data_IF_070548324390
#
_entry.id   IF_070548324390
#
_cell.length_a   1.000
_cell.length_b   1.000
_cell.length_c   1.000
_cell.angle_alpha   90.00
_cell.angle_beta   90.00
_cell.angle_gamma   90.00
#
_symmetry.space_group_name_H-M   'P 1'
#
loop_
_entity.id
_entity.type
_entity.pdbx_description
1 polymer ?
#
# COMPACT_ATOMS: atom_id res chain seq x y z
N UNK A 1 16.98 20.60 -2.36
CA UNK A 1 17.51 20.55 -0.85
C UNK A 1 16.55 21.97 0.08
N UNK A 2 16.37 23.21 -1.29
CA UNK A 2 15.20 24.42 -0.88
C UNK A 2 13.94 23.53 0.11
N UNK A 3 13.09 22.49 -0.97
CA UNK A 3 11.89 22.05 -0.46
C UNK A 3 12.31 21.23 0.93
N UNK A 4 13.71 20.90 1.20
CA UNK A 4 13.97 19.54 1.93
C UNK A 4 14.11 20.64 3.55
N UNK A 5 14.31 22.06 3.21
CA UNK A 5 14.73 23.00 4.39
C UNK A 5 13.71 23.22 4.29
N UNK A 6 12.74 24.00 3.87
CA UNK A 6 11.26 24.15 4.38
C UNK A 6 10.49 22.89 5.18
N UNK A 7 10.43 21.54 4.64
CA UNK A 7 9.92 20.74 5.01
C UNK A 7 10.69 20.67 6.72
N UNK A 8 12.24 20.82 7.29
CA UNK A 8 12.08 20.66 8.21
C UNK A 8 12.10 21.59 9.21
N UNK A 9 12.36 22.94 8.79
CA UNK A 9 12.15 24.12 9.11
C UNK A 9 9.85 24.03 9.72
N UNK A 10 9.26 23.51 9.00
CA UNK A 10 7.78 23.31 9.38
C UNK A 10 7.79 22.60 10.43
N UNK A 11 8.21 21.04 10.28
CA UNK A 11 8.38 20.20 11.53
C UNK A 11 8.85 20.40 12.81
N UNK A 12 9.96 21.67 12.79
CA UNK A 12 10.23 22.02 13.63
C UNK A 12 9.53 23.23 14.26
N UNK A 13 9.38 23.61 13.67
CA UNK A 13 7.94 24.73 13.99
C UNK A 13 6.65 24.08 14.79
N UNK A 14 6.56 22.41 14.20
CA UNK A 14 5.54 22.11 14.76
C UNK A 14 5.26 21.04 16.23
N UNK A 15 7.14 21.14 16.57
CA UNK A 15 7.36 20.63 17.85
C UNK A 15 6.98 21.64 18.92
N UNK A 16 7.34 22.87 18.87
CA UNK A 16 6.84 23.81 19.45
C UNK A 16 5.22 24.35 19.81
N UNK A 17 4.37 23.40 19.49
CA UNK A 17 2.92 23.76 19.20
C UNK A 17 2.25 22.49 20.33
N UNK A 18 1.42 23.29 20.80
CA UNK A 18 1.27 22.56 22.25
C UNK A 18 -0.06 22.12 22.15
N UNK A 19 -1.58 21.80 20.93
CA UNK A 19 -2.14 21.40 20.40
C UNK A 19 -1.70 20.21 20.24
N UNK A 20 -0.97 19.91 18.91
CA UNK A 20 -0.52 18.58 18.48
C UNK A 20 1.06 18.74 18.46
N UNK A 21 2.29 18.08 19.27
CA UNK A 21 3.23 18.34 19.72
C UNK A 21 3.53 17.45 18.28
N UNK A 22 4.21 17.95 17.40
CA UNK A 22 5.40 17.10 16.76
C UNK A 22 4.38 16.68 15.05
N UNK A 23 3.22 16.76 15.34
CA UNK A 23 2.55 17.15 13.85
C UNK A 23 2.28 18.73 13.01
N UNK A 24 2.40 18.17 11.88
CA UNK A 24 1.80 19.30 10.88
C UNK A 24 0.09 19.69 11.52
N UNK A 25 -0.50 21.22 11.55
CA UNK A 25 -1.38 21.66 12.18
C UNK A 25 -1.69 22.53 10.46
N UNK A 26 -2.74 22.16 9.57
CA UNK A 26 -2.49 22.94 8.54
C UNK A 26 -4.67 22.53 8.13
N UNK A 27 -4.94 23.73 6.98
CA UNK A 27 -6.02 23.18 6.71
C UNK A 27 -5.72 21.98 5.47
N UNK A 28 -6.45 21.19 5.97
CA UNK A 28 -6.19 19.72 4.52
C UNK A 28 -6.08 20.39 2.66
N UNK A 29 -6.96 20.87 2.54
CA UNK A 29 -6.73 22.10 1.03
C UNK A 29 -7.60 22.66 0.69
N UNK A 30 -8.09 23.64 -0.05
CA UNK A 30 -9.02 24.82 -0.40
C UNK A 30 -10.30 24.72 -0.09
N UNK A 31 -10.45 23.76 0.38
CA UNK A 31 -11.98 23.24 0.61
C UNK A 31 -12.29 23.08 2.21
N UNK A 32 -11.03 23.20 3.03
CA UNK A 32 -11.05 23.11 4.65
C UNK A 32 -10.66 24.25 5.25
N UNK A 33 -11.11 25.21 5.81
CA UNK A 33 -10.27 26.44 6.62
C UNK A 33 -9.93 26.06 7.90
N UNK A 34 -10.59 24.53 8.29
CA UNK A 34 -10.10 24.18 9.46
C UNK A 34 -8.44 23.79 9.80
N UNK A 35 -8.04 24.31 10.37
CA UNK A 35 -5.97 23.47 10.31
C UNK A 35 -6.13 22.90 11.78
N UNK A 36 -6.00 21.80 11.18
CA UNK A 36 -6.00 20.46 12.37
C UNK A 36 -4.47 19.61 12.12
N UNK A 37 -4.49 18.83 12.95
CA UNK A 37 -3.01 17.60 12.60
C UNK A 37 -4.19 16.26 11.77
N UNK A 38 -4.42 16.15 10.57
CA UNK A 38 -4.62 15.43 10.00
C UNK A 38 -3.83 14.30 9.14
N UNK A 39 -4.43 13.14 9.47
CA UNK A 39 -3.54 11.92 8.70
C UNK A 39 -2.77 11.59 7.96
N UNK A 40 -3.96 12.57 6.32
CA UNK A 40 -3.78 12.60 5.30
C UNK A 40 -2.37 13.10 5.17
N UNK A 41 -2.10 14.68 5.51
CA UNK A 41 -0.79 15.22 5.02
C UNK A 41 0.23 14.86 6.05
N UNK A 42 0.42 14.04 7.27
CA UNK A 42 1.04 14.02 8.25
C UNK A 42 1.80 12.58 7.58
N UNK A 43 1.09 11.86 6.98
CA UNK A 43 1.16 10.57 6.46
C UNK A 43 2.43 10.70 5.55
N UNK A 44 1.97 11.74 4.73
CA UNK A 44 2.65 12.28 3.43
C UNK A 44 4.21 12.80 3.70
N UNK A 45 4.04 13.61 5.17
CA UNK A 45 5.61 14.15 5.94
C UNK A 45 6.33 13.19 6.01
N UNK A 46 5.75 12.25 6.90
CA UNK A 46 6.27 11.14 7.36
C UNK A 46 7.38 10.11 6.37
N UNK A 47 6.34 9.40 5.17
CA UNK A 47 6.86 8.61 4.16
C UNK A 47 7.76 9.41 3.55
N UNK A 48 7.69 10.86 3.25
CA UNK A 48 8.08 11.32 2.31
C UNK A 48 9.57 11.76 2.54
N UNK A 49 9.71 11.98 4.46
CA UNK A 49 10.93 12.19 5.06
C UNK A 49 11.74 11.16 4.75
N UNK A 50 10.86 9.76 5.22
CA UNK A 50 11.89 8.09 5.32
C UNK A 50 12.07 8.15 4.02
N UNK A 51 11.30 8.18 2.59
CA UNK A 51 12.17 7.78 1.57
C UNK A 51 13.32 8.24 0.78
N UNK A 52 13.13 9.80 1.41
CA UNK A 52 14.36 11.09 1.04
C UNK A 52 15.47 11.20 1.92
N UNK A 53 15.30 10.53 3.12
CA UNK A 53 16.47 9.65 3.90
C UNK A 53 17.48 8.65 3.36
N UNK A 54 16.31 7.97 3.01
CA UNK A 54 17.33 6.14 2.29
C UNK A 54 17.94 6.90 1.18
N UNK A 55 17.19 7.57 -0.22
CA UNK A 55 17.75 7.71 -1.29
C UNK A 55 19.12 9.13 -0.66
N UNK A 56 18.73 9.65 0.14
CA UNK A 56 20.12 10.60 0.73
C UNK A 56 21.68 9.71 1.13
N UNK A 57 21.21 8.69 1.48
CA UNK A 57 21.96 7.73 2.26
C UNK A 57 22.32 7.01 1.23
N UNK A 58 21.78 6.58 -0.01
CA UNK A 58 22.22 5.50 -1.47
C UNK A 58 22.76 6.50 -1.65
N UNK A 59 22.84 8.02 -1.57
CA UNK A 59 24.01 9.00 -2.60
C UNK A 59 25.12 9.34 -1.73
N UNK A 60 25.01 9.05 -0.13
CA UNK A 60 26.13 9.08 0.37
C UNK A 60 26.32 10.64 1.26
N UNK A 61 24.82 11.28 0.83
CA UNK A 61 24.70 12.87 0.93
C UNK A 61 24.75 12.84 2.65
N UNK A 62 25.54 14.04 2.77
CA UNK A 62 26.33 14.37 4.45
C UNK A 62 24.53 14.49 5.90
N UNK A 63 23.69 14.82 4.67
CA UNK A 63 22.18 15.11 5.40
C UNK A 63 21.33 13.70 5.61
N UNK A 64 21.96 13.08 5.05
CA UNK A 64 21.34 11.70 5.23
C UNK A 64 20.59 11.27 6.74
N UNK A 65 21.73 11.55 7.78
CA UNK A 65 21.19 11.38 9.15
C UNK A 65 20.42 12.39 10.00
N UNK A 66 20.87 13.34 9.59
CA UNK A 66 19.81 14.19 10.01
C UNK A 66 18.64 14.37 9.77
N UNK A 67 18.03 14.06 8.12
CA UNK A 67 16.82 13.90 7.64
C UNK A 67 16.20 12.61 7.98
N UNK A 68 16.75 11.84 8.72
CA UNK A 68 16.35 10.17 9.39
C UNK A 68 16.12 10.14 10.43
N UNK A 69 16.56 11.01 11.50
CA UNK A 69 16.15 11.40 13.04
C UNK A 69 14.89 12.21 12.80
N UNK A 70 14.83 13.37 12.05
CA UNK A 70 13.50 13.88 11.94
C UNK A 70 12.15 12.85 11.66
N UNK A 71 12.57 12.56 10.63
CA UNK A 71 11.29 11.08 10.05
C UNK A 71 11.28 10.21 10.95
N UNK A 72 12.55 9.66 11.67
CA UNK A 72 12.05 8.66 12.93
C UNK A 72 11.05 9.23 13.67
N UNK A 73 11.73 11.14 14.82
CA UNK A 73 11.01 11.38 15.61
C UNK A 73 9.69 11.83 15.42
N UNK A 74 8.97 12.29 14.02
CA UNK A 74 7.65 12.37 13.53
C UNK A 74 7.31 11.01 13.29
N UNK A 75 7.32 10.25 12.81
CA UNK A 75 6.68 8.94 12.90
C UNK A 75 6.39 8.12 14.56
N UNK A 76 7.20 8.86 15.46
CA UNK A 76 6.84 8.35 16.27
C UNK A 76 5.84 9.22 17.12
N UNK A 77 6.08 10.26 16.90
CA UNK A 77 4.89 11.57 17.58
C UNK A 77 3.90 11.11 16.61
N UNK A 78 3.86 10.53 15.20
CA UNK A 78 2.04 10.75 14.48
C UNK A 78 1.92 9.52 15.05
N UNK A 79 2.29 8.09 14.84
CA UNK A 79 1.85 6.93 15.93
C UNK A 79 1.27 7.55 16.95
N UNK A 80 2.37 8.09 18.14
CA UNK A 80 1.72 8.37 19.57
C UNK A 80 0.15 9.23 19.54
N UNK A 81 0.23 10.26 18.36
CA UNK A 81 -0.84 11.16 18.85
C UNK A 81 -2.36 10.69 18.30
N UNK A 82 -2.15 9.56 17.38
CA UNK A 82 -3.60 9.04 16.83
C UNK A 82 -3.92 7.83 17.77
N UNK A 83 -2.71 7.25 18.18
CA UNK A 83 -2.85 5.85 19.43
C UNK A 83 -3.96 7.09 20.53
N UNK A 84 -3.99 7.87 21.02
CA UNK A 84 -4.10 8.85 21.66
C UNK A 84 -5.95 9.32 21.45
N UNK A 85 -5.64 10.18 20.22
CA UNK A 85 -6.92 10.02 19.09
C UNK A 85 -7.91 8.98 19.34
N UNK A 86 -7.44 7.77 19.24
CA UNK A 86 -8.04 6.71 19.19
C UNK A 86 -8.57 6.25 20.71
N UNK A 87 -7.90 5.96 21.52
CA UNK A 87 -8.26 5.82 22.51
C UNK A 87 -9.49 7.30 23.48
N UNK A 88 -9.80 8.17 22.87
CA UNK A 88 -10.57 8.93 23.21
C UNK A 88 -11.59 9.00 22.12
N UNK A 89 -11.33 8.21 21.10
CA UNK A 89 -12.54 8.08 20.12
C UNK A 89 -13.50 7.36 20.65
N UNK A 90 -14.63 7.42 19.77
CA UNK A 90 -16.07 6.71 19.71
C UNK A 90 -15.44 4.94 19.50
N UNK A 91 -16.07 3.76 20.34
CA UNK A 91 -15.84 2.82 19.84
C UNK A 91 -16.87 2.24 18.55
N UNK A 92 -16.59 1.10 17.40
CA UNK A 92 -17.41 1.33 16.28
C UNK A 92 -17.89 0.29 16.71
N UNK A 93 -19.26 -0.66 16.02
CA UNK A 93 -19.36 -1.73 16.14
C UNK A 93 -18.92 -2.86 14.95
N UNK A 94 -18.50 -3.65 14.49
CA UNK A 94 -18.08 -4.38 12.98
C UNK A 94 -19.63 -5.02 12.37
N UNK A 95 -19.61 -5.65 11.67
CA UNK A 95 -20.37 -6.80 10.69
C UNK A 95 -20.96 -7.93 12.02
N UNK A 96 -19.66 -8.55 12.14
CA UNK A 96 -19.73 -9.55 13.08
C UNK A 96 -20.28 -9.39 15.24
N UNK A 97 -20.79 -7.78 15.01
CA UNK A 97 -21.06 -7.52 16.29
C UNK A 97 -20.43 -7.49 17.24
N UNK A 98 -18.69 -7.30 17.43
CA UNK A 98 -17.45 -6.85 17.94
C UNK A 98 -17.35 -5.36 17.64
N UNK A 99 -16.70 -5.17 19.16
CA UNK A 99 -16.31 -3.79 18.85
C UNK A 99 -14.89 -3.52 18.39
N UNK A 100 -14.84 -2.55 17.82
CA UNK A 100 -13.65 -1.89 17.32
C UNK A 100 -12.98 -0.61 17.63
N UNK A 101 -11.56 -0.22 18.00
CA UNK A 101 -11.49 0.96 18.36
C UNK A 101 -11.31 2.00 16.87
N UNK A 102 -12.15 2.94 17.00
CA UNK A 102 -12.17 3.97 15.91
C UNK A 102 -10.90 4.91 16.12
N UNK A 103 -10.53 5.17 14.81
CA UNK A 103 -8.95 5.94 14.60
C UNK A 103 -9.33 7.01 13.93
N UNK A 104 -9.42 8.20 14.45
CA UNK A 104 -10.44 9.59 13.66
C UNK A 104 -8.98 9.77 12.40
N UNK A 105 -9.99 10.70 11.33
CA UNK A 105 -8.75 11.13 10.56
C UNK A 105 -7.66 12.63 11.09
N UNK A 106 -8.37 13.38 12.09
CA UNK A 106 -7.16 13.80 12.61
C UNK A 106 -7.16 13.78 13.93
N UNK A 107 -5.79 13.97 14.74
CA UNK A 107 -4.85 13.84 15.99
C UNK A 107 -5.83 14.45 16.99
N UNK A 108 -6.45 15.84 16.63
CA UNK A 108 -6.78 16.82 17.52
C UNK A 108 -8.29 16.74 18.24
N UNK A 109 -9.13 15.98 17.10
CA UNK A 109 -10.51 15.67 16.91
C UNK A 109 -10.97 14.35 17.11
N UNK A 110 -11.33 13.50 18.06
CA UNK A 110 -11.77 12.16 17.87
C UNK A 110 -13.20 11.92 17.84
N UNK A 111 -14.06 12.54 16.55
CA UNK A 111 -15.09 12.25 15.72
C UNK A 111 -14.60 11.96 14.61
N UNK A 112 -16.04 11.22 14.10
CA UNK A 112 -15.74 10.68 13.03
C UNK A 112 -16.92 11.72 11.96
N UNK A 113 -16.40 11.84 10.82
CA UNK A 113 -17.01 12.96 9.43
C UNK A 113 -16.82 11.96 8.57
N UNK A 114 -18.50 11.37 8.49
CA UNK A 114 -19.30 10.52 7.68
C UNK A 114 -20.35 11.54 6.94
N UNK A 115 -20.80 11.90 7.68
CA UNK A 115 -21.68 12.92 6.59
C UNK A 115 -21.46 14.64 6.56
N UNK A 116 -20.38 14.75 6.03
CA UNK A 116 -19.93 16.14 5.57
C UNK A 116 -19.69 16.07 4.36
N UNK A 117 -19.44 17.21 3.59
CA UNK A 117 -18.75 16.83 2.30
C UNK A 117 -17.90 16.50 1.60
N UNK A 118 -16.80 17.24 2.36
CA UNK A 118 -15.03 17.01 2.49
C UNK A 118 -14.62 17.88 3.61
N UNK A 119 -13.54 17.34 4.49
CA UNK A 119 -13.55 16.21 3.96
C UNK A 119 -14.28 14.77 5.11
N UNK A 120 -13.86 13.45 4.49
CA UNK A 120 -14.66 12.78 5.28
C UNK A 120 -13.55 11.85 5.76
N UNK A 121 -14.11 10.84 6.66
CA UNK A 121 -12.91 9.66 7.21
C UNK A 121 -12.64 8.83 6.12
N UNK A 122 -13.20 8.61 4.72
CA UNK A 122 -12.94 7.58 3.74
C UNK A 122 -11.49 8.62 2.87
N UNK A 123 -12.15 9.84 2.53
CA UNK A 123 -11.34 10.67 1.69
C UNK A 123 -10.07 10.86 1.85
N UNK A 124 -9.99 11.22 3.65
CA UNK A 124 -9.00 12.16 4.16
C UNK A 124 -8.70 11.09 5.40
N UNK A 125 -9.21 10.07 5.41
CA UNK A 125 -9.00 9.07 6.68
C UNK A 125 -7.72 8.28 6.78
N UNK A 126 -7.77 7.83 7.99
CA UNK A 126 -6.16 7.54 8.59
C UNK A 126 -5.68 6.12 7.94
N UNK A 127 -6.40 5.44 6.62
CA UNK A 127 -6.00 5.15 5.88
C UNK A 127 -5.01 5.11 4.98
N UNK A 128 -4.66 6.43 5.10
CA UNK A 128 -3.27 7.38 4.36
C UNK A 128 -2.15 6.53 5.42
N UNK A 129 -2.57 6.63 6.61
CA UNK A 129 -1.75 6.42 7.69
C UNK A 129 -1.10 4.63 7.62
N UNK A 130 -1.77 3.70 6.79
CA UNK A 130 -1.64 2.41 6.80
C UNK A 130 -0.80 2.29 5.50
N UNK A 131 -1.17 2.78 4.80
CA UNK A 131 -1.05 2.90 3.13
C UNK A 131 0.46 3.43 2.92
N UNK A 132 0.69 4.20 3.41
CA UNK A 132 2.03 4.81 3.55
C UNK A 132 3.07 4.72 4.56
N UNK A 133 2.51 2.93 5.31
CA UNK A 133 3.48 3.23 6.15
C UNK A 133 3.86 3.75 7.58
N UNK A 134 2.94 4.48 7.24
CA UNK A 134 2.99 6.04 8.43
C UNK A 134 2.90 5.73 9.54
N UNK A 135 2.45 4.66 9.99
CA UNK A 135 2.02 3.77 11.22
C UNK A 135 2.40 2.40 11.02
N UNK A 136 3.01 1.67 11.65
CA UNK A 136 2.81 -0.07 11.40
C UNK A 136 1.59 -0.69 10.78
N UNK A 137 1.98 -1.11 9.57
CA UNK A 137 0.48 -1.57 8.56
C UNK A 137 0.31 -2.53 9.67
N UNK A 138 1.43 -3.59 9.77
CA UNK A 138 0.73 -4.85 10.79
C UNK A 138 0.45 -4.77 12.37
N UNK A 139 0.31 -3.23 12.89
CA UNK A 139 0.19 -3.34 13.96
C UNK A 139 -1.55 -3.19 14.29
N UNK A 140 -1.79 -2.35 15.24
CA UNK A 140 -3.21 -2.71 15.93
C UNK A 140 -3.88 -1.47 15.58
N UNK A 141 -3.27 -0.17 15.32
CA UNK A 141 -3.72 1.02 14.61
C UNK A 141 -4.24 0.92 13.35
N UNK A 142 -3.32 0.22 12.79
CA UNK A 142 -3.67 0.22 11.01
C UNK A 142 -5.14 -1.40 10.74
N UNK A 143 -5.03 -2.17 11.83
CA UNK A 143 -6.35 -3.34 12.13
C UNK A 143 -6.85 -2.64 12.23
N UNK A 144 -7.29 -2.04 13.31
CA UNK A 144 -8.32 -0.84 13.56
C UNK A 144 -9.07 -0.09 12.45
N UNK A 145 -7.95 0.66 11.74
CA UNK A 145 -8.48 1.32 10.79
C UNK A 145 -9.07 0.18 9.41
N UNK A 146 -8.47 -0.69 9.20
CA UNK A 146 -9.32 -1.86 7.96
C UNK A 146 -9.82 -2.67 8.36
N UNK A 147 -10.58 -2.62 9.98
CA UNK A 147 -11.66 -3.44 10.24
C UNK A 147 -12.93 -2.85 10.23
N UNK A 148 -12.84 -1.56 10.48
CA UNK A 148 -13.93 -0.43 10.59
C UNK A 148 -13.85 0.15 9.21
N UNK A 149 -13.01 0.32 8.05
CA UNK A 149 -13.50 0.79 6.77
C UNK A 149 -14.11 -0.42 6.11
N UNK A 150 -13.59 -1.65 6.70
CA UNK A 150 -14.08 -2.76 5.45
C UNK A 150 -15.66 -2.73 6.16
N UNK A 151 -15.99 -2.84 7.33
CA UNK A 151 -17.37 -3.53 7.83
C UNK A 151 -18.36 -2.15 7.81
N UNK A 152 -17.73 -0.49 8.31
CA UNK A 152 -18.41 0.40 8.19
C UNK A 152 -18.72 1.61 7.38
N UNK A 153 -17.55 1.66 6.01
CA UNK A 153 -17.45 2.13 5.36
C UNK A 153 -17.14 2.29 3.84
N UNK A 154 -16.36 0.60 3.62
CA UNK A 154 -16.64 0.02 2.07
C UNK A 154 -17.68 -0.18 1.42
N UNK A 155 -18.34 -0.97 2.52
CA UNK A 155 -19.82 -1.27 2.12
C UNK A 155 -20.98 -0.71 1.95
N UNK A 156 -21.24 0.58 2.62
CA UNK A 156 -22.00 1.59 2.43
C UNK A 156 -21.90 2.63 0.94
N UNK A 157 -22.65 3.55 1.21
CA UNK A 157 -22.94 4.48 -0.05
C UNK A 157 -21.48 4.92 -0.27
N UNK A 158 -21.27 5.65 0.77
CA UNK A 158 -19.46 6.06 1.53
C UNK A 158 -18.23 5.12 0.79
N UNK A 159 -18.78 3.95 0.80
CA UNK A 159 -17.41 2.89 1.08
C UNK A 159 -16.32 2.73 -0.06
N UNK A 160 -16.55 3.92 -0.99
CA UNK A 160 -15.68 4.21 -2.05
C UNK A 160 -15.35 5.44 -1.99
N UNK A 161 -15.98 6.09 -1.19
CA UNK A 161 -16.16 7.46 -1.19
C UNK A 161 -16.47 8.75 -2.58
N UNK A 162 -16.43 9.97 -2.82
CA UNK A 162 -16.56 10.58 -3.24
C UNK A 162 -15.33 10.20 -4.41
N UNK A 163 -14.24 10.14 -3.87
CA UNK A 163 -13.25 10.24 -4.71
C UNK A 163 -12.49 9.33 -4.83
N UNK A 164 -13.04 8.03 -5.67
CA UNK A 164 -12.29 6.42 -5.10
C UNK A 164 -10.56 5.86 -5.42
N UNK A 165 -9.79 7.47 -5.82
CA UNK A 165 -8.60 7.42 -6.04
C UNK A 165 -8.04 6.92 -4.41
N UNK A 166 -8.45 7.76 -3.09
CA UNK A 166 -8.27 7.73 -2.01
C UNK A 166 -8.37 6.27 -1.21
N UNK A 167 -9.05 5.66 -1.92
CA UNK A 167 -9.41 4.29 -1.25
C UNK A 167 -8.37 3.15 -0.88
N UNK A 168 -7.38 3.43 0.12
CA UNK A 168 -5.88 3.02 -0.13
C UNK A 168 -5.67 1.67 0.62
N UNK A 169 -6.76 0.65 0.81
CA UNK A 169 -6.90 -0.11 1.81
C UNK A 169 -6.14 -1.19 1.16
N UNK A 170 -6.35 -1.36 -0.51
CA UNK A 170 -5.39 -2.02 -1.05
C UNK A 170 -4.10 -2.49 -1.26
N UNK A 171 -3.30 -1.05 -1.15
CA UNK A 171 -2.18 -0.88 -0.62
C UNK A 171 -1.47 -1.47 0.87
N UNK A 172 -2.70 -1.21 1.57
CA UNK A 172 -2.28 -1.59 3.21
C UNK A 172 -2.39 -3.19 3.19
N UNK A 173 -3.35 -3.55 2.80
CA UNK A 173 -3.60 -5.50 2.81
C UNK A 173 -2.50 -5.85 2.11
N UNK A 174 -1.50 -5.42 0.87
CA UNK A 174 -0.41 -5.71 0.34
C UNK A 174 1.16 -5.64 1.63
N UNK A 175 0.72 -4.90 2.36
CA UNK A 175 1.97 -4.80 3.13
C UNK A 175 1.72 -5.63 4.54
N UNK A 176 0.54 -5.95 4.73
CA UNK A 176 0.22 -7.19 5.43
C UNK A 176 0.31 -8.91 4.87
N UNK A 177 0.48 -8.67 3.45
CA UNK A 177 0.65 -9.69 3.28
C UNK A 177 -0.71 -10.67 2.65
N UNK A 178 -1.76 -9.96 2.72
CA UNK A 178 -3.19 -10.26 2.70
C UNK A 178 -3.64 -10.27 1.23
N UNK A 179 -3.47 -11.13 0.07
CA UNK A 179 -3.68 -10.73 -1.28
C UNK A 179 -5.29 -10.94 -1.58
N UNK A 180 -5.80 -11.60 -0.49
CA UNK A 180 -6.81 -11.87 -1.15
C UNK A 180 -8.75 -10.57 -0.72
N UNK A 181 -7.98 -9.43 0.14
CA UNK A 181 -8.24 -8.58 0.29
C UNK A 181 -7.85 -7.30 -0.47
N UNK A 182 -6.73 -7.68 -0.74
CA UNK A 182 -5.52 -6.67 -2.04
C UNK A 182 -6.64 -7.03 -3.03
N UNK A 183 -6.86 -8.21 -3.86
CA UNK A 183 -7.86 -8.47 -4.96
C UNK A 183 -9.06 -7.89 -5.07
N UNK A 184 -9.81 -8.24 -3.52
CA UNK A 184 -10.85 -7.69 -3.84
C UNK A 184 -11.17 -6.33 -3.90
N UNK A 185 -10.55 -5.25 -2.85
CA UNK A 185 -10.42 -4.08 -2.75
C UNK A 185 -9.71 -3.35 -4.16
N UNK A 186 -9.11 -4.33 -5.35
CA UNK A 186 -8.49 -3.49 -6.56
C UNK A 186 -9.76 -3.97 -7.59
N UNK A 187 -10.48 -4.68 -7.08
CA UNK A 187 -11.62 -5.16 -8.72
C UNK A 187 -12.53 -4.26 -7.83
N UNK A 188 -13.06 -3.61 -6.71
CA UNK A 188 -13.88 -2.80 -6.45
C UNK A 188 -13.73 -1.44 -6.69
N UNK A 189 -12.66 -1.10 -6.94
CA UNK A 189 -11.79 0.08 -7.18
C UNK A 189 -11.83 0.13 -8.62
N UNK A 190 -11.91 -1.10 -9.48
CA UNK A 190 -12.35 -1.11 -10.62
C UNK A 190 -13.76 -0.92 -11.16
N UNK A 191 -14.29 -0.97 -10.20
CA UNK A 191 -16.26 -0.94 -10.71
C UNK A 191 -16.23 0.21 -10.24
N UNK A 192 -15.78 0.93 -9.40
CA UNK A 192 -16.64 2.26 -8.34
C UNK A 192 -15.69 3.20 -9.07
N UNK A 193 -14.64 3.51 -9.65
CA UNK A 193 -13.05 4.09 -9.97
C UNK A 193 -13.47 4.71 -11.81
N UNK A 194 -13.83 4.08 -12.44
CA UNK A 194 -14.02 4.09 -13.75
C UNK A 194 -15.68 3.95 -14.50
N UNK A 195 -15.97 4.25 -15.48
CA UNK A 195 -16.36 4.37 -15.75
C UNK A 195 -17.00 3.17 -16.85
N UNK A 196 -18.10 2.45 -16.41
CA UNK A 196 -18.27 0.82 -17.38
C UNK A 196 -18.25 0.55 -18.52
N UNK A 197 -18.14 1.71 -19.85
CA UNK A 197 -18.39 1.47 -21.15
C UNK A 197 -16.57 1.83 -21.48
N UNK A 198 -16.33 3.03 -21.16
CA UNK A 198 -14.98 3.46 -21.69
C UNK A 198 -14.13 3.58 -20.49
N UNK A 199 -14.48 3.31 -19.79
CA UNK A 199 -12.88 3.02 -19.02
C UNK A 199 -12.41 4.04 -18.39
N UNK A 200 -13.15 5.09 -18.44
CA UNK A 200 -12.71 7.05 -17.98
C UNK A 200 -12.47 6.67 -16.25
N UNK A 201 -11.82 6.73 -16.11
CA UNK A 201 -11.32 7.59 -14.69
C UNK A 201 -12.04 8.77 -13.89
N UNK A 202 -13.08 8.56 -12.52
CA UNK A 202 -13.52 8.75 -12.08
C UNK A 202 -13.46 9.71 -11.03
N UNK A 203 -13.49 11.15 -10.69
CA UNK A 203 -13.14 11.64 -9.11
C UNK A 203 -13.80 11.38 -8.60
N UNK A 204 -15.17 11.40 -9.06
CA UNK A 204 -16.46 11.65 -7.94
C UNK A 204 -17.14 10.37 -8.42
N UNK A 205 -17.54 9.20 -7.77
CA UNK A 205 -18.03 7.89 -7.66
C UNK A 205 -19.53 8.21 -8.24
N UNK A 206 -20.53 9.14 -8.01
CA UNK A 206 -22.05 8.89 -8.00
C UNK A 206 -22.66 10.16 -8.45
N UNK A 207 -22.99 10.74 -7.61
CA UNK A 207 -23.55 11.84 -7.21
C UNK A 207 -23.99 12.64 -8.49
N UNK A 208 -22.96 13.34 -9.27
CA UNK A 208 -23.18 14.55 -10.18
C UNK A 208 -22.79 13.85 -11.69
N UNK A 209 -22.76 13.01 -12.15
CA UNK A 209 -23.06 12.45 -13.55
C UNK A 209 -21.45 13.05 -14.64
N UNK A 210 -20.67 13.81 -13.51
CA UNK A 210 -19.42 14.78 -13.83
C UNK A 210 -18.49 13.77 -14.23
N UNK A 211 -17.79 13.13 -14.81
CA UNK A 211 -16.66 12.02 -15.34
C UNK A 211 -15.64 13.44 -15.32
N UNK A 212 -14.47 13.49 -14.20
CA UNK A 212 -13.51 14.06 -14.40
C UNK A 212 -12.29 13.09 -15.01
N UNK A 213 -11.60 13.33 -15.41
CA UNK A 213 -10.13 12.78 -15.74
C UNK A 213 -9.04 12.52 -15.29
N UNK A 214 -9.43 12.04 -13.79
CA UNK A 214 -8.19 13.12 -13.05
C UNK A 214 -6.26 12.08 -12.87
N UNK A 215 -5.56 12.58 -13.26
CA UNK A 215 -4.53 11.46 -13.42
C UNK A 215 -4.21 10.91 -11.46
N UNK A 216 -4.18 11.72 -11.15
CA UNK A 216 -4.26 10.77 -9.89
C UNK A 216 -5.46 9.42 -9.37
N UNK A 217 -6.03 9.29 -10.18
CA UNK A 217 -7.32 7.93 -9.83
C UNK A 217 -6.63 6.88 -10.99
N UNK A 218 -5.86 7.14 -12.19
CA UNK A 218 -4.82 6.59 -12.94
C UNK A 218 -4.07 6.18 -12.43
N UNK A 219 -3.27 7.01 -12.11
CA UNK A 219 -1.86 6.82 -11.04
C UNK A 219 -2.37 5.68 -10.21
N UNK A 220 -2.83 6.09 -9.27
CA UNK A 220 -3.18 5.27 -7.91
C UNK A 220 -3.53 4.16 -8.63
N UNK A 221 -4.44 3.95 -9.33
CA UNK A 221 -4.93 2.44 -9.58
C UNK A 221 -3.50 1.58 -10.74
N UNK A 222 -2.88 1.94 -11.17
CA UNK A 222 -1.99 1.78 -11.91
C UNK A 222 -0.75 1.60 -10.78
N UNK A 223 -0.46 2.61 -9.68
CA UNK A 223 0.64 2.07 -9.05
C UNK A 223 0.04 0.51 -8.12
N UNK A 224 -1.21 0.50 -7.89
CA UNK A 224 -1.83 -1.05 -7.25
C UNK A 224 -1.67 -2.18 -7.63
N UNK A 225 -2.21 -2.15 -9.35
CA UNK A 225 -2.04 -2.85 -10.54
C UNK A 225 -0.62 -3.46 -10.53
N UNK A 226 0.86 -2.31 -10.71
CA UNK A 226 2.04 -2.75 -10.54
C UNK A 226 2.11 -4.26 -9.42
N UNK A 227 2.20 -3.12 -8.39
CA UNK A 227 2.57 -3.55 -6.99
C UNK A 227 1.64 -4.80 -6.56
N UNK A 228 0.49 -5.71 -7.30
CA UNK A 228 0.34 -6.79 -6.93
C UNK A 228 0.75 -7.66 -7.79
N UNK A 229 1.58 -7.19 -9.24
CA UNK A 229 2.42 -7.90 -9.68
C UNK A 229 3.80 -8.18 -9.26
N UNK A 230 4.40 -6.63 -9.59
CA UNK A 230 5.79 -6.67 -8.49
C UNK A 230 6.41 -5.25 -7.53
N UNK A 231 6.06 -6.14 -6.69
CA UNK A 231 5.88 -4.95 -5.20
C UNK A 231 7.47 -5.11 -4.70
N UNK A 232 7.75 -3.85 -4.70
CA UNK A 232 9.11 -3.58 -3.63
C UNK A 232 8.74 -2.97 -2.27
N UNK A 233 8.91 -4.44 -1.35
CA UNK A 233 8.84 -3.85 -0.20
C UNK A 233 10.54 -3.00 0.35
N UNK A 234 10.13 -2.06 0.50
CA UNK A 234 11.17 -0.94 0.19
C UNK A 234 12.25 -0.66 1.42
N UNK A 235 11.29 -0.79 2.68
CA UNK A 235 12.01 -1.02 3.83
C UNK A 235 13.15 -2.36 4.29
N UNK A 236 13.03 -3.41 3.53
CA UNK A 236 13.19 -4.45 3.69
C UNK A 236 14.12 -5.32 2.29
N UNK A 237 14.08 -3.99 1.78
CA UNK A 237 14.97 -4.80 0.43
C UNK A 237 14.39 -6.18 -0.18
N UNK A 238 13.28 -6.64 -0.62
CA UNK A 238 12.54 -7.37 -1.11
C UNK A 238 12.10 -6.83 -2.40
N UNK A 239 11.75 -7.48 -3.77
CA UNK A 239 11.51 -7.58 -4.27
C UNK A 239 9.85 -9.07 -4.25
N UNK A 240 9.12 -8.62 -4.38
CA UNK A 240 7.76 -9.82 -4.33
C UNK A 240 7.55 -9.59 -5.77
N UNK A 241 7.44 -10.74 -6.46
CA UNK A 241 6.78 -11.28 -7.41
C UNK A 241 5.06 -11.97 -7.75
N UNK A 242 4.36 -11.50 -8.00
CA UNK A 242 3.20 -12.31 -8.20
C UNK A 242 2.59 -12.40 -6.77
N UNK A 243 2.93 -11.20 -5.60
CA UNK A 243 2.07 -11.22 -4.43
C UNK A 243 0.66 -10.99 -4.81
N UNK A 244 -0.18 -10.49 -5.42
CA UNK A 244 -1.52 -10.80 -5.18
C UNK A 244 -2.25 -10.40 -6.68
N UNK A 245 -1.37 -11.83 -7.43
CA UNK A 245 -1.74 -11.70 -8.55
C UNK A 245 -3.34 -12.64 -8.68
N UNK A 246 -4.11 -12.46 -9.42
CA UNK A 246 -5.64 -13.26 -8.97
C UNK A 246 -5.86 -14.78 -9.60
N UNK A 247 -6.10 -15.03 -9.01
CA UNK A 247 -6.03 -17.22 -9.50
C UNK A 247 -6.29 -17.17 -10.54
N UNK A 248 -7.47 -16.63 -11.14
CA UNK A 248 -7.94 -16.64 -12.26
C UNK A 248 -7.02 -16.32 -13.05
N UNK A 249 -6.12 -15.15 -13.11
CA UNK A 249 -5.04 -14.92 -14.69
C UNK A 249 -4.30 -15.83 -14.49
N UNK A 250 -4.20 -16.99 -13.50
CA UNK A 250 -3.38 -18.26 -13.97
C UNK A 250 -4.35 -19.25 -13.96
N UNK A 251 -5.01 -19.01 -14.59
CA UNK A 251 -5.78 -20.39 -15.28
C UNK A 251 -5.07 -20.82 -16.15
N UNK A 252 -5.06 -22.42 -16.22
CA UNK A 252 -4.73 -23.08 -17.47
C UNK A 252 -4.22 -22.65 -18.91
N UNK A 253 -3.11 -22.56 -19.24
CA UNK A 253 -3.00 -21.80 -20.54
C UNK A 253 -2.82 -20.45 -20.50
N UNK A 254 -2.88 -19.96 -19.57
CA UNK A 254 -2.90 -18.34 -19.33
C UNK A 254 -1.36 -18.08 -18.99
N UNK A 255 -0.54 -16.75 -19.70
CA UNK A 255 0.43 -16.23 -19.71
C UNK A 255 0.28 -14.84 -19.24
N UNK A 256 1.08 -13.94 -18.48
CA UNK A 256 1.03 -13.04 -18.08
C UNK A 256 2.48 -12.22 -18.02
N UNK A 257 2.98 -11.30 -18.48
CA UNK A 257 4.08 -10.93 -19.04
C UNK A 257 4.50 -9.26 -18.66
N UNK A 258 5.79 -8.83 -18.18
CA UNK A 258 6.17 -7.46 -18.14
C UNK A 258 7.44 -7.36 -18.84
N UNK A 259 7.49 -6.74 -19.57
CA UNK A 259 8.84 -5.60 -19.49
C UNK A 259 9.33 -4.92 -19.33
N UNK A 260 10.75 -4.79 -19.17
CA UNK A 260 11.23 -3.83 -18.57
C UNK A 260 10.83 -2.81 -17.17
N UNK A 261 9.80 -3.40 -16.39
CA UNK A 261 9.13 -2.86 -15.25
C UNK A 261 10.42 -2.55 -13.94
N UNK A 262 10.07 -0.97 -14.40
CA UNK A 262 11.47 -0.36 -13.25
C UNK A 262 11.18 -0.55 -12.18
N UNK A 263 12.08 -0.71 -11.30
CA UNK A 263 12.09 -1.45 -9.82
C UNK A 263 13.43 -0.44 -9.30
N UNK A 264 13.63 -0.62 -8.01
CA UNK A 264 14.77 -0.39 -7.10
C UNK A 264 16.21 -0.87 -7.60
N UNK A 265 15.82 -1.99 -7.87
CA UNK A 265 16.35 -3.41 -8.22
C UNK A 265 17.19 -2.99 -9.72
N UNK A 266 16.74 -2.07 -10.34
CA UNK A 266 16.79 -1.84 -12.22
C UNK A 266 15.14 -2.16 -12.62
N UNK A 267 15.25 -2.50 -13.96
CA UNK A 267 14.46 -2.90 -14.83
C UNK A 267 14.38 -4.57 -14.73
N UNK A 268 13.20 -5.04 -14.32
CA UNK A 268 12.97 -6.31 -14.60
C UNK A 268 12.04 -7.11 -15.62
N UNK A 269 12.58 -8.00 -16.37
CA UNK A 269 11.53 -8.83 -17.33
C UNK A 269 10.92 -10.11 -16.65
N UNK A 270 9.43 -9.71 -16.49
CA UNK A 270 8.86 -11.04 -15.87
C UNK A 270 7.54 -11.46 -16.96
N UNK A 271 7.97 -12.91 -16.93
CA UNK A 271 7.16 -13.87 -17.53
C UNK A 271 6.24 -15.18 -16.68
N UNK A 272 5.03 -15.32 -16.12
CA UNK A 272 4.78 -16.27 -15.97
C UNK A 272 3.58 -16.68 -17.01
N UNK A 273 3.48 -18.28 -16.90
CA UNK A 273 3.26 -19.30 -17.89
C UNK A 273 2.26 -20.54 -16.61
N UNK A 274 1.46 -20.10 -17.02
CA UNK A 274 0.28 -21.78 -16.18
C UNK A 274 0.57 -22.89 -17.30
N UNK A 275 0.25 -24.10 -16.83
CA UNK A 275 -0.10 -25.23 -17.04
C UNK A 275 -0.93 -26.06 -15.53
N UNK A 276 -1.74 -25.43 -15.57
CA UNK A 276 -2.40 -25.71 -14.08
C UNK A 276 -3.22 -26.69 -14.26
N UNK A 277 -3.39 -27.15 -15.62
CA UNK A 277 -4.62 -28.81 -15.59
C UNK A 277 -3.61 -29.76 -15.51
N UNK A 278 -2.37 -29.31 -15.47
CA UNK A 278 -1.12 -30.83 -15.39
C UNK A 278 -0.46 -30.51 -13.94
N UNK A 279 -0.68 -29.38 -13.27
CA UNK A 279 -0.07 -29.00 -11.95
C UNK A 279 0.91 -28.15 -11.87
N UNK A 280 1.37 -27.74 -12.65
CA UNK A 280 2.97 -26.46 -13.21
C UNK A 280 2.21 -25.50 -13.07
N UNK A 281 3.04 -24.36 -12.71
CA UNK A 281 3.15 -22.62 -12.86
C UNK A 281 4.54 -22.14 -12.95
N UNK A 282 5.04 -21.57 -13.65
CA UNK A 282 5.98 -21.32 -13.99
C UNK A 282 6.44 -19.53 -13.93
N UNK A 283 7.29 -18.89 -13.50
CA UNK A 283 7.96 -18.08 -13.50
C UNK A 283 9.60 -17.82 -14.01
N UNK A 284 9.41 -16.96 -14.76
CA UNK A 284 10.59 -16.38 -15.00
C UNK A 284 11.01 -14.67 -14.82
N UNK A 285 12.47 -14.33 -14.36
CA UNK A 285 12.62 -13.44 -13.70
C UNK A 285 13.83 -13.30 -14.46
N UNK A 286 13.69 -11.77 -15.25
CA UNK A 286 15.59 -11.62 -15.55
C UNK A 286 15.45 -9.88 -14.72
N UNK A 287 16.69 -10.00 -14.56
CA UNK A 287 17.05 -8.44 -13.64
C UNK A 287 18.05 -7.71 -14.87
N UNK A 288 17.97 -6.85 -15.14
CA UNK A 288 18.68 -6.61 -16.64
C UNK A 288 19.62 -5.51 -16.09
N UNK A 289 20.15 -5.44 -14.78
CA UNK A 289 20.93 -4.46 -14.30
C UNK A 289 21.63 -5.39 -12.89
N UNK A 290 22.92 -4.24 -12.36
CA UNK A 290 23.69 -5.51 -11.52
C UNK A 290 22.65 -5.34 -10.20
N UNK A 291 22.17 -4.40 -9.99
CA UNK A 291 21.22 -4.42 -8.23
C UNK A 291 20.43 -5.37 -8.27
N UNK A 292 20.41 -6.47 -6.83
CA UNK A 292 20.24 -7.10 -6.74
C UNK A 292 18.87 -6.86 -4.97
N UNK A 293 17.91 -7.59 -5.38
CA UNK A 293 17.71 -7.60 -3.52
C UNK A 293 18.17 -8.43 -2.38
N UNK A 294 17.77 -7.97 -1.49
CA UNK A 294 18.27 -8.89 -0.62
C UNK A 294 17.35 -10.38 -0.73
N UNK A 295 16.36 -10.31 -1.07
CA UNK A 295 15.11 -11.29 -0.91
C UNK A 295 14.13 -10.97 -1.80
N UNK A 296 14.35 -12.19 -2.76
CA UNK A 296 13.39 -12.04 -3.64
C UNK A 296 12.30 -13.70 -3.49
N UNK A 297 10.97 -12.70 -3.40
CA UNK A 297 9.83 -13.71 -3.25
C UNK A 297 8.91 -13.65 -4.36
N UNK A 298 8.45 -14.73 -4.64
CA UNK A 298 7.71 -15.39 -5.99
C UNK A 298 6.67 -16.11 -5.56
N UNK A 299 5.47 -15.56 -5.65
CA UNK A 299 3.79 -16.33 -5.62
C UNK A 299 3.52 -16.64 -7.03
N UNK A 300 3.34 -17.93 -6.34
CA UNK A 300 2.49 -18.82 -7.76
C UNK A 300 1.32 -19.23 -7.05
N UNK A 301 0.19 -18.71 -7.16
CA UNK A 301 -1.17 -19.31 -6.86
C UNK A 301 -2.02 -20.12 -8.08
N UNK A 302 -2.31 -21.68 -7.53
CA UNK A 302 -3.18 -22.04 -8.41
C UNK A 302 -4.14 -21.52 -8.30
N UNK A 303 -5.20 -21.96 -9.47
CA UNK A 303 -6.45 -21.11 -9.79
C UNK A 303 -7.29 -21.77 -9.06
N UNK A 304 -7.33 -23.30 -8.45
CA UNK A 304 -8.24 -23.78 -7.96
C UNK A 304 -7.65 -24.54 -6.13
N UNK A 305 -6.71 -23.26 -5.65
CA UNK A 305 -6.43 -23.33 -4.73
C UNK A 305 -5.37 -25.20 -3.89
N UNK A 306 -4.98 -25.95 -5.28
CA UNK A 306 -3.99 -26.95 -4.79
C UNK A 306 -3.04 -26.32 -4.09
N UNK A 307 -3.03 -26.88 -2.98
CA UNK A 307 -1.22 -26.58 -2.69
C UNK A 307 -0.15 -26.65 -3.08
N UNK A 308 0.75 -26.13 -3.01
CA UNK A 308 2.31 -26.09 -3.25
C UNK A 308 3.18 -27.33 -3.07
N UNK A 309 3.13 -28.40 -3.71
CA UNK A 309 4.33 -29.53 -3.09
C UNK A 309 5.43 -29.17 -3.32
N UNK A 310 6.08 -29.02 -4.62
CA UNK A 310 7.41 -28.87 -4.46
C UNK A 310 7.73 -27.71 -5.52
N UNK A 311 8.74 -27.55 -5.90
CA UNK A 311 9.00 -26.51 -6.07
C UNK A 311 10.75 -26.71 -6.52
N UNK A 312 11.61 -25.79 -8.04
CA UNK A 312 12.63 -25.72 -8.76
C UNK A 312 12.90 -24.41 -8.75
N UNK A 313 14.25 -24.13 -8.32
CA UNK A 313 14.97 -22.57 -8.98
C UNK A 313 16.23 -23.09 -10.06
N UNK A 314 15.98 -22.75 -11.40
CA UNK A 314 16.88 -22.92 -12.44
C UNK A 314 17.07 -24.38 -12.32
N UNK A 315 16.22 -25.38 -12.31
CA UNK A 315 15.90 -26.71 -12.38
C UNK A 315 16.52 -27.75 -11.44
N UNK A 316 17.01 -27.05 -10.32
CA UNK A 316 17.22 -27.32 -9.07
C UNK A 316 16.34 -27.54 -8.12
N UNK A 317 16.02 -28.67 -7.14
CA UNK A 317 15.38 -29.12 -6.19
C UNK A 317 15.34 -27.51 -4.98
N UNK A 318 13.92 -26.87 -4.61
CA UNK A 318 14.00 -25.89 -3.94
C UNK A 318 13.38 -26.34 -2.50
N UNK A 319 14.22 -26.31 -1.46
CA UNK A 319 13.43 -26.25 -0.37
C UNK A 319 12.79 -25.10 0.64
N UNK A 320 13.39 -23.34 0.58
CA UNK A 320 12.43 -22.61 0.61
C UNK A 320 11.37 -22.11 0.03
N UNK A 321 10.46 -22.55 0.61
CA UNK A 321 8.76 -22.20 0.41
C UNK A 321 8.33 -22.08 1.29
N UNK A 322 6.94 -21.69 1.33
CA UNK A 322 5.81 -21.66 2.45
C UNK A 322 4.65 -21.99 1.53
N UNK A 323 4.13 -23.55 1.58
CA UNK A 323 3.03 -23.76 0.78
C UNK A 323 1.81 -23.51 1.62
N UNK A 324 1.57 -22.71 2.27
CA UNK A 324 0.57 -22.35 3.00
C UNK A 324 -0.07 -21.05 2.43
N UNK A 325 1.43 -20.31 1.99
CA UNK A 325 1.49 -18.53 1.78
C UNK A 325 1.51 -18.26 0.16
N UNK A 326 1.89 -19.95 -0.21
CA UNK A 326 2.01 -20.22 -1.67
C UNK A 326 2.93 -19.38 -2.19
N UNK A 327 4.31 -19.13 -1.86
CA UNK A 327 5.36 -18.31 -2.02
C UNK A 327 7.06 -19.29 -1.98
N UNK A 328 7.93 -18.80 -2.90
CA UNK A 328 8.71 -19.19 -3.19
C UNK A 328 10.17 -18.32 -2.41
N UNK A 329 11.17 -18.27 -1.86
CA UNK A 329 11.79 -17.23 -1.00
C UNK A 329 13.29 -17.68 -1.83
N UNK A 330 14.20 -16.40 -2.16
CA UNK A 330 15.09 -16.50 -2.60
C UNK A 330 16.00 -15.52 -2.23
N UNK A 331 16.74 -15.83 -1.17
CA UNK A 331 17.78 -15.03 -0.01
C UNK A 331 19.25 -14.58 -0.93
N UNK A 332 19.80 -13.40 -1.04
CA UNK A 332 20.57 -12.75 -1.88
C UNK A 332 21.20 -13.35 -2.98
N UNK A 333 19.59 -13.22 -4.14
CA UNK A 333 19.85 -13.58 -5.33
C UNK A 333 21.12 -13.28 -6.37
N UNK A 334 21.68 -13.78 -6.25
CA UNK A 334 23.17 -12.90 -7.41
C UNK A 334 22.95 -13.38 -8.73
N UNK A 335 21.86 -14.44 -9.05
CA UNK A 335 21.86 -14.96 -11.03
C UNK A 335 21.38 -13.62 -11.34
N UNK A 336 21.53 -13.41 -12.71
CA UNK A 336 20.68 -12.33 -13.77
C UNK A 336 19.09 -13.37 -13.54
N UNK A 337 19.15 -14.69 -14.10
CA UNK A 337 18.05 -14.99 -14.74
C UNK A 337 17.56 -15.87 -13.63
N UNK A 338 16.19 -16.08 -13.64
CA UNK A 338 15.47 -17.02 -12.15
C UNK A 338 14.01 -17.97 -13.08
N UNK A 339 14.46 -18.98 -13.07
CA UNK A 339 13.09 -19.72 -14.00
C UNK A 339 12.38 -20.53 -12.42
N UNK A 340 11.44 -20.20 -11.97
CA UNK A 340 10.68 -20.83 -10.65
C UNK A 340 9.59 -21.66 -11.01
N UNK A 341 9.93 -22.96 -10.86
CA UNK A 341 8.42 -23.46 -11.45
C UNK A 341 8.07 -24.59 -10.07
N UNK A 342 6.74 -24.15 -9.89
CA UNK A 342 6.21 -24.72 -8.69
C UNK A 342 4.94 -25.90 -9.30
N UNK A 343 5.07 -27.15 -8.51
CA UNK A 343 4.24 -28.14 -8.56
C UNK A 343 3.68 -28.56 -7.58
N UNK A 344 1.91 -28.43 -7.98
CA UNK A 344 0.65 -28.73 -7.04
C UNK A 344 -0.10 -30.17 -7.17
#
# INVERSE_FOLDING_TARGET
MKALDWCLKEIAGSQEKKTAPGLIVAPLNDLTHDARAWGFPNGYFVAGLDTFSRALAAYGHSRAAEVQTVAKKMHADLTAAFARGSVKAPVVQLADRTWNNYVPCDAMTPRRLLDVWYPTDVDCGPLHLARLAAVDPRGWLATAMLHDHEDNLFLNQWGMANEPVYNMQATAYLYRDEPEAAIRAFYSMMACAFSHHQLTPLEHRWAWGQYYLPPSTDGAWFELYRKMLLNELSGEGTLFIGQAVPRAWLADGKRLAVERAPTYFGPVNLKIESAAATGSITAKIEFTSDRRPRTLLVRLRHPNKKPLRSVTVNGADWLDFDAAKEWVRIQNPAAERYAVAASY
#
